data_IF_436195393472
#
_entry.id   IF_436195393472
#
_cell.length_a   1.000
_cell.length_b   1.000
_cell.length_c   1.000
_cell.angle_alpha   90.00
_cell.angle_beta   90.00
_cell.angle_gamma   90.00
#
_symmetry.space_group_name_H-M   'P 1'
#
loop_
_entity.id
_entity.type
_entity.pdbx_description
1 polymer ?
#
# COMPACT_ATOMS: atom_id res chain seq x y z
N UNK A 1 -27.69 -23.44 -22.39
CA UNK A 1 -27.59 -22.59 -22.00
C UNK A 1 -25.76 -22.59 -21.19
N UNK A 2 -24.68 -22.85 -21.61
CA UNK A 2 -23.57 -23.12 -21.05
C UNK A 2 -23.09 -21.73 -20.61
N UNK A 3 -23.59 -20.79 -21.80
CA UNK A 3 -22.77 -19.04 -21.76
C UNK A 3 -22.58 -18.58 -20.47
N UNK A 4 -23.86 -18.76 -19.10
CA UNK A 4 -23.75 -18.61 -17.90
C UNK A 4 -23.01 -19.10 -16.78
N UNK A 5 -22.64 -20.25 -17.41
CA UNK A 5 -21.82 -21.17 -16.10
C UNK A 5 -19.89 -20.59 -16.43
N UNK A 6 -19.94 -20.35 -18.31
CA UNK A 6 -18.07 -19.80 -18.28
C UNK A 6 -18.30 -18.49 -17.64
N UNK A 7 -19.30 -17.45 -17.75
CA UNK A 7 -19.57 -15.97 -17.07
C UNK A 7 -19.10 -16.22 -15.94
N UNK A 8 -19.58 -16.74 -15.43
CA UNK A 8 -19.36 -17.02 -13.39
C UNK A 8 -18.17 -17.76 -13.35
N UNK A 9 -17.45 -18.85 -13.87
CA UNK A 9 -16.31 -18.70 -13.77
C UNK A 9 -15.31 -18.31 -14.07
N UNK A 10 -15.47 -17.37 -15.09
CA UNK A 10 -13.87 -16.12 -15.58
C UNK A 10 -14.44 -15.09 -14.39
N UNK A 11 -15.34 -14.81 -13.67
CA UNK A 11 -15.56 -14.15 -12.78
C UNK A 11 -15.27 -14.44 -11.39
N UNK A 12 -15.50 -15.60 -10.77
CA UNK A 12 -14.78 -16.38 -9.68
C UNK A 12 -12.96 -16.24 -10.15
N UNK A 13 -12.40 -16.86 -10.63
CA UNK A 13 -11.02 -16.60 -11.22
C UNK A 13 -10.29 -15.45 -10.80
N UNK A 14 -10.96 -13.99 -11.97
CA UNK A 14 -10.97 -12.60 -11.60
C UNK A 14 -10.55 -12.29 -10.04
N UNK A 15 -11.69 -12.73 -9.35
CA UNK A 15 -11.97 -12.65 -7.74
C UNK A 15 -10.42 -13.28 -6.77
N UNK A 16 -10.51 -13.99 -7.51
CA UNK A 16 -8.93 -15.23 -6.86
C UNK A 16 -7.59 -14.38 -6.98
N UNK A 17 -8.07 -14.36 -8.21
CA UNK A 17 -6.43 -13.43 -9.12
C UNK A 17 -6.15 -11.74 -7.94
N UNK A 18 -7.30 -11.17 -8.04
CA UNK A 18 -7.16 -10.25 -6.91
C UNK A 18 -7.05 -10.24 -5.68
N UNK A 19 -7.53 -10.90 -5.15
CA UNK A 19 -6.71 -11.65 -3.40
C UNK A 19 -6.07 -12.72 -3.23
N UNK A 20 -5.05 -12.75 -4.13
CA UNK A 20 -3.58 -13.33 -4.37
C UNK A 20 -2.70 -11.96 -4.50
N UNK A 21 -3.09 -11.41 -5.16
CA UNK A 21 -2.08 -9.97 -5.80
C UNK A 21 -2.68 -9.22 -4.37
N UNK A 22 -3.60 -9.22 -4.05
CA UNK A 22 -3.71 -8.40 -2.59
C UNK A 22 -2.82 -8.58 -0.85
N UNK A 23 -3.29 -10.41 -1.04
CA UNK A 23 -1.96 -11.07 -0.12
C UNK A 23 -0.97 -10.99 -0.76
N UNK A 24 -0.03 -10.82 -1.93
CA UNK A 24 1.30 -10.67 -1.98
C UNK A 24 1.84 -9.47 -1.34
N UNK A 25 0.59 -8.21 -2.28
CA UNK A 25 0.96 -7.04 -1.78
C UNK A 25 1.16 -6.72 0.07
N UNK A 26 0.53 -6.96 0.75
CA UNK A 26 0.59 -7.04 2.41
C UNK A 26 1.50 -7.90 2.41
N UNK A 27 1.74 -9.23 2.49
CA UNK A 27 3.01 -9.95 3.04
C UNK A 27 4.67 -8.87 2.59
N UNK A 28 4.35 -8.38 1.37
CA UNK A 28 5.63 -7.65 1.03
C UNK A 28 5.61 -6.43 1.47
N UNK A 29 4.47 -6.03 1.79
CA UNK A 29 4.47 -4.70 3.03
C UNK A 29 4.62 -5.03 4.61
N UNK A 30 4.52 -5.82 4.89
CA UNK A 30 4.63 -6.62 6.16
C UNK A 30 6.52 -6.59 6.23
N UNK A 31 6.85 -7.22 5.32
CA UNK A 31 8.21 -7.73 5.07
C UNK A 31 9.17 -6.25 5.28
N UNK A 32 8.80 -5.48 4.46
CA UNK A 32 9.38 -3.40 4.37
C UNK A 32 8.86 -2.81 6.05
N UNK A 33 7.82 -3.37 6.69
CA UNK A 33 7.40 -3.05 8.03
C UNK A 33 8.80 -3.38 8.91
N UNK A 34 8.73 -4.86 8.90
CA UNK A 34 9.65 -5.39 9.93
C UNK A 34 11.12 -5.00 10.07
N UNK A 35 11.84 -4.35 9.03
CA UNK A 35 12.78 -3.62 8.84
C UNK A 35 12.76 -2.24 9.21
N UNK A 36 11.29 -1.80 9.03
CA UNK A 36 12.13 -0.03 10.06
C UNK A 36 12.10 -0.19 11.13
N UNK A 37 13.65 0.62 11.69
CA UNK A 37 13.47 0.70 13.17
C UNK A 37 13.20 1.51 13.80
N UNK A 38 12.32 1.95 14.74
CA UNK A 38 11.67 2.58 15.34
C UNK A 38 12.42 3.48 15.88
N UNK A 39 12.21 5.02 15.32
CA UNK A 39 13.08 5.90 15.26
C UNK A 39 12.46 7.14 16.22
N UNK A 40 12.94 7.46 17.62
CA UNK A 40 12.26 8.61 18.25
C UNK A 40 13.13 10.17 17.03
N UNK A 41 12.22 11.17 16.84
CA UNK A 41 12.64 12.55 16.35
C UNK A 41 13.13 13.33 17.38
N UNK A 42 14.57 14.00 16.84
CA UNK A 42 15.09 14.96 17.96
C UNK A 42 14.97 16.00 17.34
N UNK A 43 14.60 17.11 18.43
CA UNK A 43 14.66 18.61 17.88
C UNK A 43 15.71 19.10 16.96
N UNK A 44 15.58 19.69 16.02
CA UNK A 44 15.72 20.31 14.30
C UNK A 44 16.73 19.08 13.18
N UNK A 45 15.56 17.83 13.59
CA UNK A 45 15.65 16.99 12.80
C UNK A 45 14.63 17.32 11.31
N UNK A 46 15.57 17.07 10.16
CA UNK A 46 14.27 17.42 8.88
C UNK A 46 13.89 16.55 8.86
N UNK A 47 12.67 16.31 8.77
CA UNK A 47 11.49 15.28 8.40
C UNK A 47 10.81 15.42 7.03
N UNK A 48 10.05 14.12 6.97
CA UNK A 48 8.95 14.13 5.87
C UNK A 48 7.55 13.46 6.31
N UNK A 49 6.69 14.61 5.93
CA UNK A 49 5.00 13.88 6.61
C UNK A 49 4.69 13.42 5.23
N UNK A 50 3.40 12.41 5.82
CA UNK A 50 2.72 11.49 5.17
C UNK A 50 1.68 12.51 4.48
N UNK A 51 1.76 12.63 3.63
CA UNK A 51 0.31 12.90 2.64
C UNK A 51 -1.01 12.43 3.04
N UNK A 52 -1.84 12.89 3.85
CA UNK A 52 -3.15 12.16 3.73
C UNK A 52 -3.88 11.95 2.79
N UNK A 53 -4.36 10.59 2.39
CA UNK A 53 -4.67 10.06 1.11
C UNK A 53 -4.58 10.42 0.04
N UNK A 54 -2.78 10.38 -0.64
CA UNK A 54 -2.69 10.90 -1.76
C UNK A 54 -3.20 10.12 -2.70
N UNK A 55 -3.45 10.60 -4.23
CA UNK A 55 -4.12 10.20 -4.93
C UNK A 55 -2.89 9.55 -6.28
N UNK A 56 -3.39 8.27 -7.25
CA UNK A 56 -2.50 7.99 -8.07
C UNK A 56 -1.45 8.74 -8.52
N UNK A 57 -0.44 8.54 -8.68
CA UNK A 57 0.75 9.74 -9.60
C UNK A 57 0.93 11.12 -8.55
N UNK A 58 0.31 11.17 -7.38
CA UNK A 58 0.77 12.18 -6.60
C UNK A 58 1.63 11.69 -5.32
N UNK A 59 2.18 13.13 -5.16
CA UNK A 59 3.47 13.18 -4.22
C UNK A 59 2.87 12.34 -3.16
N UNK A 60 3.21 11.59 -2.46
CA UNK A 60 2.74 10.77 -0.90
C UNK A 60 3.72 11.12 0.66
N UNK A 61 4.49 12.36 0.10
CA UNK A 61 5.42 13.02 1.05
C UNK A 61 5.55 14.37 1.25
N UNK A 62 5.22 14.91 2.15
CA UNK A 62 5.76 16.50 2.23
C UNK A 62 6.64 17.40 3.36
N UNK A 63 6.98 17.87 2.75
CA UNK A 63 8.21 18.69 3.03
C UNK A 63 9.50 19.63 2.20
N UNK A 64 10.37 19.73 3.31
CA UNK A 64 10.98 19.17 3.85
C UNK A 64 10.22 20.06 5.89
N UNK A 65 10.25 19.54 6.82
CA UNK A 65 9.86 20.13 8.11
C UNK A 65 11.07 20.06 8.89
N UNK A 66 10.98 20.59 10.13
CA UNK A 66 11.80 20.61 10.85
C UNK A 66 11.01 20.35 12.21
N UNK A 67 11.41 19.43 13.28
CA UNK A 67 11.03 19.26 14.27
C UNK A 67 11.29 19.67 15.55
N UNK A 68 10.49 20.74 16.14
CA UNK A 68 10.36 21.51 16.96
C UNK A 68 10.72 21.45 18.48
#
# INVERSE_FOLDING_TARGET
MPEHVDKLQVSINLVEEVRENAARNAATKAWYDSKLAPRHFIPDDMVLRRALNPRKLQKKWEGPFVVI
#
